data_IF_605700194852
#
_entry.id   IF_605700194852
#
_cell.length_a   1.000
_cell.length_b   1.000
_cell.length_c   1.000
_cell.angle_alpha   90.00
_cell.angle_beta   90.00
_cell.angle_gamma   90.00
#
_symmetry.space_group_name_H-M   'P 1'
#
loop_
_entity.id
_entity.type
_entity.pdbx_description
1 polymer ?
#
# COMPACT_ATOMS: atom_id res chain seq x y z
N UNK A 1 11.54 14.69 -22.54
CA UNK A 1 11.54 14.07 -20.80
C UNK A 1 11.50 12.78 -21.73
N UNK A 2 12.38 12.16 -20.70
CA UNK A 2 12.52 10.66 -20.47
C UNK A 2 11.19 9.94 -19.83
N UNK A 3 10.32 9.33 -20.82
CA UNK A 3 8.84 8.74 -19.99
C UNK A 3 9.23 7.74 -18.69
N UNK A 4 8.62 7.75 -17.23
CA UNK A 4 8.67 7.57 -16.48
C UNK A 4 8.23 6.12 -16.86
N UNK A 5 8.96 4.91 -16.40
CA UNK A 5 8.55 3.36 -16.54
C UNK A 5 8.36 2.94 -15.28
N UNK A 6 7.33 2.61 -15.04
CA UNK A 6 6.52 1.86 -13.58
C UNK A 6 7.16 0.20 -14.02
N UNK A 7 7.63 -0.21 -12.78
CA UNK A 7 7.64 -1.68 -12.67
C UNK A 7 5.92 -2.36 -12.64
N UNK A 8 5.88 -3.66 -13.44
CA UNK A 8 4.46 -4.04 -13.81
C UNK A 8 4.47 -5.34 -12.84
N UNK A 9 3.55 -5.38 -12.03
CA UNK A 9 2.51 -7.15 -11.97
C UNK A 9 2.03 -7.73 -12.87
N UNK A 10 1.86 -8.96 -12.39
CA UNK A 10 1.11 -10.16 -13.25
C UNK A 10 -0.02 -9.78 -13.77
N UNK A 11 -0.96 -9.34 -12.98
CA UNK A 11 -2.34 -8.08 -13.48
C UNK A 11 -2.10 -7.16 -14.48
N UNK A 12 -1.06 -6.71 -14.68
CA UNK A 12 -0.44 -5.49 -15.22
C UNK A 12 -0.80 -4.22 -14.37
N UNK A 13 -1.02 -4.36 -13.02
CA UNK A 13 -0.67 -3.07 -12.25
C UNK A 13 0.46 -2.93 -11.78
N UNK A 14 0.71 -1.43 -11.45
CA UNK A 14 1.62 -0.81 -11.50
C UNK A 14 2.13 -1.37 -10.03
N UNK A 15 3.44 -1.48 -9.80
CA UNK A 15 3.80 -1.51 -8.30
C UNK A 15 4.34 -0.08 -7.69
N UNK A 16 3.84 0.84 -6.54
CA UNK A 16 4.27 1.42 -6.54
C UNK A 16 5.79 1.37 -6.40
N UNK A 17 6.76 2.59 -6.54
CA UNK A 17 8.25 2.42 -5.88
C UNK A 17 8.16 2.78 -4.54
N UNK A 18 9.71 2.35 -4.14
CA UNK A 18 10.11 2.06 -2.38
C UNK A 18 10.32 3.91 -1.71
N UNK A 19 8.71 4.36 -1.53
CA UNK A 19 8.68 5.83 -1.02
C UNK A 19 9.30 5.54 0.46
N UNK A 20 10.42 5.24 0.56
CA UNK A 20 11.14 5.21 1.94
C UNK A 20 12.61 5.37 1.63
N UNK A 21 13.06 6.18 -0.01
CA UNK A 21 14.55 6.11 -0.29
C UNK A 21 15.11 7.45 0.41
N UNK A 22 14.21 8.39 0.85
CA UNK A 22 14.89 9.73 1.79
C UNK A 22 14.31 9.34 3.43
N UNK A 23 14.08 8.27 3.85
CA UNK A 23 13.80 7.59 5.06
C UNK A 23 14.71 6.69 5.91
N UNK A 24 15.47 7.39 6.71
CA UNK A 24 16.84 6.13 7.55
C UNK A 24 16.19 5.12 8.04
N UNK A 25 15.80 3.88 8.24
CA UNK A 25 15.55 3.31 9.38
C UNK A 25 15.26 3.76 10.87
N UNK A 26 16.23 4.25 10.86
CA UNK A 26 16.17 4.92 12.41
C UNK A 26 14.82 5.89 12.72
N UNK A 27 14.63 6.56 11.54
CA UNK A 27 13.29 8.08 10.97
C UNK A 27 12.27 6.83 10.90
N UNK A 28 12.27 6.28 10.48
CA UNK A 28 10.94 5.22 10.20
C UNK A 28 10.52 4.38 11.36
N UNK A 29 11.33 4.10 11.96
CA UNK A 29 11.23 3.87 13.72
C UNK A 29 10.22 4.69 14.47
N UNK A 30 11.22 5.46 14.38
CA UNK A 30 10.55 7.03 15.71
C UNK A 30 9.23 7.17 15.22
N UNK A 31 8.55 7.53 13.78
CA UNK A 31 7.61 8.00 12.93
C UNK A 31 6.65 6.72 13.83
N UNK A 32 7.04 5.36 13.61
CA UNK A 32 6.16 4.27 13.42
C UNK A 32 5.84 4.24 15.18
N UNK A 33 6.80 4.34 16.00
CA UNK A 33 6.75 4.74 17.36
C UNK A 33 5.91 5.53 17.75
N UNK A 34 5.99 6.57 17.52
CA UNK A 34 5.20 7.92 17.75
C UNK A 34 3.79 7.72 17.33
N UNK A 35 3.64 6.83 15.92
CA UNK A 35 2.09 6.77 15.63
C UNK A 35 1.20 5.78 16.39
N UNK A 36 1.93 4.81 16.83
CA UNK A 36 1.63 3.97 17.65
C UNK A 36 1.16 4.28 19.22
N UNK A 37 2.02 5.58 19.39
CA UNK A 37 1.39 5.73 20.91
C UNK A 37 0.49 6.70 20.71
N UNK A 38 0.44 7.46 19.72
CA UNK A 38 -0.72 8.09 19.52
C UNK A 38 -2.13 7.73 19.12
N UNK A 39 -2.21 6.46 19.09
CA UNK A 39 -3.58 5.76 18.90
C UNK A 39 -3.55 4.66 20.59
N UNK A 40 -3.08 4.96 21.48
CA UNK A 40 -2.38 4.35 22.58
C UNK A 40 -2.00 3.13 22.62
N UNK A 41 -1.15 2.94 21.66
CA UNK A 41 -0.89 1.26 21.95
C UNK A 41 1.20 1.80 22.19
N UNK A 42 1.65 1.20 22.75
CA UNK A 42 3.00 0.76 23.47
C UNK A 42 3.77 -0.15 22.99
N UNK A 43 4.47 -0.10 22.19
CA UNK A 43 5.03 -0.69 21.19
C UNK A 43 6.47 -1.06 22.51
N UNK A 44 7.15 -2.18 22.62
CA UNK A 44 8.62 -3.00 23.48
C UNK A 44 9.75 -2.24 22.58
N UNK A 45 9.26 -2.03 21.02
CA UNK A 45 10.65 -1.99 20.59
C UNK A 45 11.69 -3.36 20.41
N UNK A 46 12.59 -3.36 19.44
CA UNK A 46 14.03 -4.16 19.60
C UNK A 46 14.49 -4.38 20.93
N UNK A 47 14.42 -5.62 21.23
CA UNK A 47 15.39 -6.28 22.58
C UNK A 47 16.51 -6.77 22.52
N UNK A 48 16.79 -6.73 20.96
CA UNK A 48 18.17 -7.36 20.98
C UNK A 48 18.33 -6.77 19.25
N UNK A 49 19.90 -7.13 19.20
CA UNK A 49 20.19 -6.80 17.93
C UNK A 49 19.61 -7.62 16.68
N UNK A 50 19.64 -8.78 16.70
CA UNK A 50 19.00 -9.53 16.09
C UNK A 50 17.59 -9.24 15.66
N UNK A 51 16.90 -8.75 16.33
CA UNK A 51 15.24 -8.09 16.35
C UNK A 51 15.37 -6.55 15.14
N UNK A 52 15.92 -5.99 15.16
CA UNK A 52 15.73 -4.56 14.79
C UNK A 52 15.47 -4.89 13.39
N UNK A 53 16.17 -5.85 12.59
CA UNK A 53 15.78 -5.79 11.09
C UNK A 53 14.47 -6.20 10.75
N UNK A 54 13.85 -6.68 11.96
CA UNK A 54 12.45 -7.12 11.68
C UNK A 54 11.57 -5.77 12.26
N UNK A 55 11.76 -5.06 13.23
CA UNK A 55 11.54 -3.83 13.54
C UNK A 55 11.62 -2.57 12.43
N UNK A 56 12.50 -2.46 11.94
CA UNK A 56 12.92 -1.25 11.04
C UNK A 56 12.44 -1.54 10.12
N UNK A 57 12.07 -3.11 8.98
CA UNK A 57 11.16 -3.26 8.01
C UNK A 57 9.78 -3.11 8.06
N UNK A 58 9.26 -3.26 9.10
CA UNK A 58 7.83 -3.09 9.53
C UNK A 58 7.50 -1.63 9.40
N UNK A 59 8.35 -0.75 10.45
CA UNK A 59 8.49 0.73 10.23
C UNK A 59 9.03 1.19 8.78
N UNK A 60 9.82 0.79 8.22
CA UNK A 60 9.75 1.18 6.80
C UNK A 60 8.25 0.66 6.19
N UNK A 61 7.95 -0.32 6.00
CA UNK A 61 6.44 -0.77 5.63
C UNK A 61 5.30 0.20 5.56
N UNK A 62 5.56 0.28 7.37
CA UNK A 62 4.24 1.78 7.42
C UNK A 62 4.85 2.89 6.95
N UNK A 63 5.81 3.69 7.15
CA UNK A 63 6.39 5.49 5.91
C UNK A 63 5.55 5.00 4.63
N UNK A 64 5.69 4.11 4.11
CA UNK A 64 5.70 3.71 3.07
C UNK A 64 4.05 3.71 2.32
N UNK A 65 3.66 2.96 3.01
CA UNK A 65 2.03 3.22 3.20
C UNK A 65 1.12 4.44 3.48
N UNK A 66 1.82 5.03 4.55
CA UNK A 66 1.44 6.54 4.73
C UNK A 66 1.86 7.41 3.53
N UNK A 67 3.09 7.34 3.04
CA UNK A 67 2.99 7.91 2.00
C UNK A 67 2.08 8.01 0.39
N UNK A 68 2.12 6.59 0.62
CA UNK A 68 1.56 6.06 -0.60
C UNK A 68 -0.06 6.67 -0.72
N UNK A 69 -0.40 6.94 0.23
CA UNK A 69 -1.90 7.38 0.56
C UNK A 69 -1.70 8.59 0.94
N UNK A 70 -0.89 9.27 1.15
CA UNK A 70 -0.72 10.96 0.84
C UNK A 70 -0.23 11.36 -0.78
N UNK A 71 0.29 10.70 -1.20
CA UNK A 71 0.90 10.76 -3.05
C UNK A 71 -0.44 10.30 -3.36
N UNK A 72 -1.23 9.59 -3.44
CA UNK A 72 -2.55 8.96 -4.37
C UNK A 72 -4.03 9.55 -3.64
N UNK A 73 -3.77 10.57 -2.07
CA UNK A 73 -4.92 11.77 -1.72
C UNK A 73 -4.88 13.17 -2.22
N UNK A 74 -3.68 13.19 -3.08
CA UNK A 74 -2.74 14.22 -3.18
C UNK A 74 -2.84 15.62 -2.50
N UNK A 75 -2.26 14.99 -0.90
CA UNK A 75 -1.59 15.78 0.00
C UNK A 75 -0.54 15.94 0.56
N UNK A 76 0.72 14.69 -0.48
CA UNK A 76 1.67 15.24 -0.62
C UNK A 76 2.41 16.42 -0.89
N UNK A 77 2.87 17.30 0.28
CA UNK A 77 3.33 18.44 -0.01
C UNK A 77 5.06 18.79 -1.02
N UNK A 78 5.20 17.63 -0.80
CA UNK A 78 6.57 17.68 -1.29
C UNK A 78 6.97 16.91 -2.94
N UNK A 79 5.62 16.34 -3.47
CA UNK A 79 5.27 15.25 -4.68
C UNK A 79 6.49 15.46 -5.78
N UNK A 80 7.65 14.56 -5.99
CA UNK A 80 8.51 14.17 -6.38
C UNK A 80 8.08 13.89 -8.03
N UNK A 81 8.49 13.59 -9.01
CA UNK A 81 8.02 13.85 -10.66
C UNK A 81 7.92 12.10 -10.46
N UNK A 82 8.45 11.32 -9.63
CA UNK A 82 7.50 10.08 -10.31
C UNK A 82 6.32 9.27 -9.23
N UNK A 83 6.30 10.43 -7.88
CA UNK A 83 4.83 10.35 -7.50
C UNK A 83 3.74 10.62 -7.75
N UNK A 84 4.11 12.29 -8.43
CA UNK A 84 2.86 13.14 -9.88
C UNK A 84 2.83 12.12 -10.36
N UNK A 85 3.48 11.27 -11.55
CA UNK A 85 3.27 10.23 -12.11
C UNK A 85 2.75 9.64 -11.90
N UNK A 86 3.16 8.57 -10.76
CA UNK A 86 2.22 7.51 -10.18
C UNK A 86 0.98 8.02 -10.43
N UNK A 87 0.68 9.23 -9.32
CA UNK A 87 -0.60 9.46 -9.01
C UNK A 87 -1.36 9.67 -10.56
N UNK A 88 -1.01 10.52 -11.37
CA UNK A 88 -1.78 10.46 -12.79
C UNK A 88 -2.14 9.30 -13.78
N UNK A 89 -0.84 8.52 -13.72
CA UNK A 89 -1.92 6.95 -13.96
C UNK A 89 -3.05 6.22 -13.42
N UNK A 90 -2.75 6.33 -11.94
CA UNK A 90 -3.83 5.82 -11.66
C UNK A 90 -4.64 6.55 -10.72
N UNK A 91 -4.85 7.57 -11.74
CA UNK A 91 -6.28 8.66 -11.80
C UNK A 91 -7.07 8.72 -12.94
N UNK A 92 -5.92 7.67 -13.79
CA UNK A 92 -6.53 7.61 -15.34
C UNK A 92 -7.03 6.40 -15.62
N UNK A 93 -7.24 5.80 -14.85
CA UNK A 93 -7.58 4.21 -14.37
C UNK A 93 -6.64 3.01 -14.41
N UNK A 94 -5.66 3.59 -14.50
CA UNK A 94 -4.61 2.16 -14.43
C UNK A 94 -4.38 1.64 -13.02
N UNK A 95 -3.89 0.04 -13.00
CA UNK A 95 -4.36 -0.52 -12.03
C UNK A 95 -3.05 -0.57 -11.51
N UNK A 96 -3.56 -0.07 -9.83
CA UNK A 96 -2.53 -0.02 -8.70
C UNK A 96 -2.21 -1.28 -7.49
N UNK A 97 -1.21 -1.81 -7.78
CA UNK A 97 -0.33 -2.71 -6.22
C UNK A 97 -1.13 -2.00 -5.13
N UNK A 98 -1.71 -2.91 -4.19
CA UNK A 98 -2.28 -2.65 -2.84
C UNK A 98 -1.45 -3.56 -2.04
N UNK A 99 -0.31 -4.29 -2.31
CA UNK A 99 0.16 -5.58 -1.69
C UNK A 99 1.39 -3.74 -1.08
N UNK A 100 1.82 -4.71 0.25
CA UNK A 100 2.49 -4.51 0.84
C UNK A 100 4.13 -4.55 0.30
N UNK A 101 5.05 -3.63 0.40
CA UNK A 101 6.48 -3.42 -0.30
C UNK A 101 7.41 -5.06 0.34
N UNK A 102 7.92 -5.24 -0.29
CA UNK A 102 8.39 -6.80 -0.09
C UNK A 102 7.48 -8.05 -0.45
N UNK A 103 6.32 -7.46 -0.56
CA UNK A 103 5.25 -9.03 -0.34
C UNK A 103 5.29 -9.41 -1.83
N UNK A 104 5.51 -8.35 -2.71
CA UNK A 104 5.25 -8.34 -4.49
C UNK A 104 5.14 -10.01 -5.07
N UNK A 105 5.68 -11.17 -4.02
CA UNK A 105 5.49 -12.55 -4.53
C UNK A 105 4.60 -13.40 -3.74
N UNK A 106 3.75 -12.65 -3.07
CA UNK A 106 2.80 -13.50 -2.00
C UNK A 106 1.64 -12.87 -3.36
N UNK A 107 0.81 -13.54 -3.93
CA UNK A 107 -0.06 -13.67 -4.83
C UNK A 107 -1.28 -14.15 -3.90
N UNK A 108 -2.60 -13.65 -3.74
CA UNK A 108 -3.75 -14.42 -3.03
C UNK A 108 -3.82 -15.56 -4.13
N UNK A 109 -5.01 -16.38 -4.01
CA UNK A 109 -5.38 -17.24 -4.64
C UNK A 109 -6.90 -17.32 -5.60
N UNK A 110 -7.75 -16.03 -4.03
CA UNK A 110 -8.86 -15.66 -4.51
C UNK A 110 -8.86 -14.49 -4.71
N UNK A 111 -8.15 -13.47 -4.85
CA UNK A 111 -8.54 -12.27 -5.71
C UNK A 111 -7.31 -11.52 -5.98
N UNK A 112 -7.13 -10.47 -6.69
CA UNK A 112 -6.25 -9.75 -7.15
C UNK A 112 -5.86 -8.36 -6.25
N UNK A 113 -4.90 -8.28 -5.13
CA UNK A 113 -4.48 -7.21 -4.60
C UNK A 113 -4.43 -5.84 -5.61
N UNK A 114 -5.61 -5.35 -6.05
CA UNK A 114 -5.21 -4.16 -7.06
C UNK A 114 -6.49 -3.16 -6.75
N UNK A 115 -6.21 -1.90 -6.92
CA UNK A 115 -7.46 -0.96 -7.28
C UNK A 115 -6.62 -0.10 -8.66
N UNK A 116 -8.28 -0.32 -8.91
CA UNK A 116 -8.79 0.84 -9.80
C UNK A 116 -9.63 2.34 -10.02
N UNK A 117 -9.09 3.75 -10.53
CA UNK A 117 -10.06 4.24 -10.26
C UNK A 117 -11.15 4.05 -11.82
N UNK A 118 -12.87 4.09 -11.61
CA UNK A 118 -13.51 4.04 -12.41
C UNK A 118 -14.27 4.82 -12.83
N UNK A 119 -14.30 6.26 -12.07
CA UNK A 119 -14.59 7.74 -11.94
C UNK A 119 -14.16 8.67 -10.52
N UNK A 120 -14.83 9.83 -10.64
CA UNK A 120 -14.38 10.58 -9.32
C UNK A 120 -14.59 10.13 -7.94
N UNK A 121 -15.23 9.42 -7.98
CA UNK A 121 -15.97 8.66 -6.30
C UNK A 121 -15.75 7.03 -6.52
N UNK A 122 -15.79 6.43 -7.31
CA UNK A 122 -15.95 4.91 -7.66
C UNK A 122 -14.63 4.52 -7.69
N UNK A 123 -14.30 3.49 -6.98
CA UNK A 123 -12.83 2.72 -7.38
C UNK A 123 -13.40 1.04 -7.40
N UNK A 124 -13.02 0.56 -8.36
CA UNK A 124 -12.89 -1.03 -8.14
C UNK A 124 -11.50 -1.47 -7.13
N UNK A 125 -11.99 -2.55 -6.50
CA UNK A 125 -10.76 -3.38 -5.84
C UNK A 125 -10.98 -4.62 -6.05
N UNK A 126 -9.97 -5.43 -6.50
CA UNK A 126 -10.11 -6.83 -6.98
C UNK A 126 -9.98 -6.47 -8.71
N UNK A 127 -10.45 -8.12 -9.29
CA UNK A 127 -10.37 -7.61 -10.74
C UNK A 127 -11.44 -8.91 -10.73
N UNK A 128 -12.50 -8.87 -11.29
CA UNK A 128 -13.89 -9.36 -11.96
C UNK A 128 -13.03 -10.71 -12.48
N UNK A 129 -12.26 -10.92 -13.26
CA UNK A 129 -11.42 -12.30 -14.02
C UNK A 129 -10.36 -13.03 -13.22
N UNK A 130 -10.24 -12.78 -12.08
CA UNK A 130 -8.78 -13.09 -11.01
C UNK A 130 -9.92 -13.48 -9.81
N UNK A 131 -11.07 -13.89 -9.42
CA UNK A 131 -11.73 -14.08 -8.31
C UNK A 131 -12.72 -12.65 -7.27
N UNK A 132 -12.38 -12.52 -6.29
CA UNK A 132 -12.71 -11.60 -5.64
C UNK A 132 -13.12 -10.14 -6.21
N UNK A 133 -14.39 -9.39 -6.27
CA UNK A 133 -13.71 -7.72 -7.05
C UNK A 133 -15.21 -7.11 -5.98
N UNK A 134 -14.85 -5.85 -6.11
CA UNK A 134 -15.80 -4.93 -5.19
C UNK A 134 -16.14 -3.40 -5.58
N UNK A 135 -16.56 -2.80 -5.58
CA UNK A 135 -16.75 -1.41 -5.89
C UNK A 135 -16.46 -0.53 -4.57
N UNK A 136 -15.75 0.37 -4.30
CA UNK A 136 -15.40 1.19 -3.21
C UNK A 136 -15.92 3.00 -3.54
N UNK A 137 -16.85 3.05 -3.07
CA UNK A 137 -16.97 4.26 -3.12
C UNK A 137 -16.70 5.30 -2.06
N UNK A 138 -15.31 5.97 -2.71
CA UNK A 138 -14.77 6.74 -2.03
C UNK A 138 -13.76 8.05 -2.68
N UNK A 139 -13.26 9.31 -2.65
CA UNK A 139 -12.70 10.00 -2.52
C UNK A 139 -11.06 9.51 -2.80
N UNK A 140 -10.23 9.90 -3.55
CA UNK A 140 -8.57 9.53 -3.58
C UNK A 140 -8.11 9.94 -1.75
N UNK A 141 -8.51 10.75 -1.71
CA UNK A 141 -7.85 11.10 0.60
C UNK A 141 -8.48 9.68 0.66
N UNK A 142 -9.45 8.85 0.75
CA UNK A 142 -9.28 7.74 1.67
C UNK A 142 -9.82 6.65 0.75
N UNK A 143 -9.49 6.42 -0.59
CA UNK A 143 -9.22 5.22 -1.10
C UNK A 143 -8.18 3.91 -0.41
N UNK A 144 -6.83 4.23 -0.04
CA UNK A 144 -5.95 3.32 -0.18
C UNK A 144 -5.87 3.08 1.35
N UNK A 145 -6.64 3.60 2.23
CA UNK A 145 -7.21 3.43 3.68
C UNK A 145 -8.38 2.00 3.18
N UNK A 146 -9.27 2.59 2.58
CA UNK A 146 -9.87 1.29 2.85
C UNK A 146 -10.02 0.19 2.12
N UNK A 147 -9.40 0.07 0.57
CA UNK A 147 -8.51 -1.01 0.19
C UNK A 147 -7.63 -1.53 1.15
N UNK A 148 -6.63 -0.88 2.06
CA UNK A 148 -5.92 -1.93 2.96
C UNK A 148 -6.77 -2.63 4.17
N UNK A 149 -7.77 -2.28 4.42
CA UNK A 149 -9.02 -2.63 5.12
C UNK A 149 -9.93 -4.15 4.63
N UNK A 150 -9.85 -3.68 3.62
CA UNK A 150 -10.84 -4.86 2.73
C UNK A 150 -9.33 -5.92 2.30
N UNK A 151 -8.47 -5.58 1.77
CA UNK A 151 -7.19 -6.66 1.64
C UNK A 151 -7.25 -7.41 2.78
N UNK A 152 -6.65 -6.74 4.37
CA UNK A 152 -6.78 -7.30 5.38
C UNK A 152 -8.05 -8.60 5.69
N UNK A 153 -9.50 -7.80 5.28
CA UNK A 153 -10.59 -9.00 5.57
C UNK A 153 -10.36 -9.84 4.66
N UNK A 154 -10.10 -9.70 3.41
CA UNK A 154 -10.21 -10.81 2.52
C UNK A 154 -9.06 -11.85 2.62
N UNK A 155 -7.81 -11.42 3.26
CA UNK A 155 -6.59 -12.27 3.86
C UNK A 155 -7.30 -12.96 4.47
N UNK A 156 -7.43 -12.38 5.72
CA UNK A 156 -7.86 -13.18 6.64
C UNK A 156 -9.27 -14.51 6.30
N UNK A 157 -9.85 -14.20 5.60
CA UNK A 157 -10.99 -15.00 4.81
C UNK A 157 -10.15 -16.33 4.24
N UNK A 158 -9.19 -16.16 3.23
CA UNK A 158 -8.56 -16.94 3.00
C UNK A 158 -7.87 -17.92 3.82
N UNK A 159 -7.14 -17.26 4.85
CA UNK A 159 -6.37 -17.87 6.06
C UNK A 159 -7.63 -19.23 6.56
N UNK A 160 -8.60 -18.74 6.62
CA UNK A 160 -9.46 -19.35 7.28
C UNK A 160 -10.01 -20.72 6.48
N UNK A 161 -10.19 -20.40 5.36
CA UNK A 161 -10.62 -21.41 4.28
C UNK A 161 -9.19 -22.28 4.12
N UNK A 162 -8.07 -22.54 4.30
CA UNK A 162 -6.61 -23.21 4.45
C UNK A 162 -6.67 -24.21 5.84
N UNK A 163 -7.28 -23.51 6.88
CA UNK A 163 -7.31 -24.41 8.12
C UNK A 163 -8.73 -25.33 8.05
N UNK A 164 -9.66 -25.38 7.10
CA UNK A 164 -10.60 -26.05 7.04
C UNK A 164 -10.69 -27.43 6.07
#
# INVERSE_FOLDING_TARGET
MSEIQFQRGPYGEIFPPPFISHVTSEEAWKRYYAFNLSIGVRLSGPQSEAEKPIWYNSAAVFCHQIRLREVIGGTALDETPIEAALRAEVEQGELLSIRPIGMEHRAPKTYAPVIRRLDTTSWQFGLPNHGKSTIIEARSEEIMEKAQQLYIQWQQGENIARHI
#
